data_IF_322095132583
#
_entry.id   IF_322095132583
#
_cell.length_a   1.000
_cell.length_b   1.000
_cell.length_c   1.000
_cell.angle_alpha   90.00
_cell.angle_beta   90.00
_cell.angle_gamma   90.00
#
_symmetry.space_group_name_H-M   'P 1'
#
loop_
_entity.id
_entity.type
_entity.pdbx_description
1 polymer ?
#
# COMPACT_ATOMS: atom_id res chain seq x y z
N UNK A 1 15.47 -29.85 -36.79
CA UNK A 1 14.64 -28.41 -37.62
C UNK A 1 13.34 -28.63 -37.16
N UNK A 2 12.37 -28.18 -36.96
CA UNK A 2 11.54 -28.54 -36.54
C UNK A 2 10.52 -28.54 -38.07
N UNK A 3 9.56 -29.50 -38.53
CA UNK A 3 8.85 -29.51 -40.10
C UNK A 3 7.90 -28.72 -39.80
N UNK A 4 7.39 -27.55 -39.87
CA UNK A 4 6.15 -26.66 -39.40
C UNK A 4 4.92 -27.18 -40.33
N UNK A 5 5.31 -28.24 -41.38
CA UNK A 5 4.02 -28.65 -41.80
C UNK A 5 3.76 -30.30 -41.22
N UNK A 6 4.50 -30.51 -40.10
CA UNK A 6 4.13 -31.87 -39.71
C UNK A 6 3.86 -31.89 -38.70
N UNK A 7 2.84 -32.08 -38.34
CA UNK A 7 1.16 -32.46 -37.12
C UNK A 7 2.61 -32.62 -35.94
N UNK A 8 3.12 -33.93 -35.67
CA UNK A 8 3.74 -34.23 -34.33
C UNK A 8 5.03 -32.91 -33.87
N UNK A 9 5.47 -32.75 -35.08
CA UNK A 9 6.66 -31.90 -35.05
C UNK A 9 6.07 -30.70 -34.33
N UNK A 10 5.32 -30.11 -34.78
CA UNK A 10 4.78 -28.97 -34.65
C UNK A 10 3.95 -29.46 -33.08
N UNK A 11 2.98 -30.13 -32.64
CA UNK A 11 2.83 -30.27 -31.64
C UNK A 11 3.67 -30.28 -30.39
N UNK A 12 5.16 -30.81 -30.47
CA UNK A 12 6.18 -31.10 -29.31
C UNK A 12 6.35 -29.28 -29.55
N UNK A 13 6.78 -29.12 -30.56
CA UNK A 13 6.98 -27.01 -30.63
C UNK A 13 6.04 -26.41 -30.10
N UNK A 14 4.60 -26.67 -30.43
CA UNK A 14 3.82 -25.52 -29.49
C UNK A 14 3.53 -25.87 -27.95
N UNK A 15 4.06 -27.10 -27.40
CA UNK A 15 4.05 -27.66 -26.02
C UNK A 15 5.31 -26.80 -25.06
N UNK A 16 6.16 -27.16 -25.84
CA UNK A 16 7.30 -26.13 -25.54
C UNK A 16 6.94 -24.37 -25.48
N UNK A 17 6.60 -23.62 -26.29
CA UNK A 17 6.19 -22.00 -26.38
C UNK A 17 4.74 -22.37 -27.34
N UNK A 18 3.50 -21.94 -26.33
CA UNK A 18 2.77 -21.59 -27.69
C UNK A 18 2.45 -20.97 -28.70
N UNK A 19 3.52 -19.64 -28.59
CA UNK A 19 3.51 -19.43 -29.59
C UNK A 19 4.53 -19.70 -31.01
N UNK A 20 5.09 -20.84 -30.77
CA UNK A 20 5.63 -21.68 -32.13
C UNK A 20 4.22 -21.98 -32.62
N UNK A 21 2.94 -21.77 -32.81
CA UNK A 21 1.66 -21.59 -33.33
C UNK A 21 1.88 -21.17 -34.67
N UNK A 22 2.14 -19.71 -34.52
CA UNK A 22 2.71 -18.80 -35.67
C UNK A 22 3.61 -19.04 -36.94
N UNK A 23 4.25 -20.33 -36.87
CA UNK A 23 5.19 -20.49 -37.59
C UNK A 23 4.61 -21.66 -38.66
N UNK A 24 3.44 -22.38 -37.46
CA UNK A 24 2.35 -23.71 -38.50
C UNK A 24 2.32 -23.12 -40.06
N UNK A 25 2.02 -24.00 -40.66
CA UNK A 25 1.00 -24.21 -42.26
C UNK A 25 -0.45 -23.77 -41.48
N UNK A 26 -1.15 -23.32 -42.47
CA UNK A 26 -2.54 -22.59 -42.53
C UNK A 26 -3.49 -24.05 -42.28
N UNK A 27 -2.90 -25.18 -42.75
CA UNK A 27 -3.93 -26.45 -42.01
C UNK A 27 -4.01 -26.51 -40.56
N UNK A 28 -2.68 -26.88 -39.99
CA UNK A 28 -2.71 -26.83 -38.70
C UNK A 28 -2.55 -26.11 -38.18
N UNK A 29 -2.79 -24.82 -38.68
CA UNK A 29 -3.86 -23.41 -37.10
C UNK A 29 -5.25 -23.85 -37.73
N UNK A 30 -5.67 -24.84 -38.57
CA UNK A 30 -7.14 -25.15 -38.57
C UNK A 30 -7.46 -26.52 -37.87
N UNK A 31 -5.94 -27.54 -37.06
CA UNK A 31 -5.95 -28.96 -36.61
C UNK A 31 -6.31 -28.62 -35.23
N UNK A 32 -7.43 -28.67 -34.54
CA UNK A 32 -7.76 -28.55 -33.50
C UNK A 32 -7.19 -28.92 -32.18
N UNK A 33 -6.18 -30.44 -32.25
CA UNK A 33 -5.79 -31.10 -31.29
C UNK A 33 -4.53 -29.74 -31.50
N UNK A 34 -3.76 -29.20 -32.57
CA UNK A 34 -2.51 -28.46 -32.63
C UNK A 34 -2.95 -27.41 -31.68
N UNK A 35 -3.67 -26.59 -32.34
CA UNK A 35 -4.38 -24.98 -31.50
C UNK A 35 -4.70 -24.99 -30.10
N UNK A 36 -4.94 -26.53 -29.55
CA UNK A 36 -5.78 -26.60 -27.68
C UNK A 36 -4.17 -27.06 -27.17
N UNK A 37 -2.91 -27.65 -27.73
CA UNK A 37 -2.12 -27.85 -27.21
C UNK A 37 -1.54 -26.53 -27.09
N UNK A 38 -0.98 -25.70 -28.05
CA UNK A 38 -0.77 -24.47 -28.21
C UNK A 38 -1.23 -23.48 -26.98
N UNK A 39 -2.73 -23.46 -27.57
CA UNK A 39 -3.64 -22.65 -25.87
C UNK A 39 -3.22 -22.87 -25.25
N UNK A 40 -3.03 -24.38 -24.39
CA UNK A 40 -2.48 -24.68 -23.37
C UNK A 40 -1.05 -24.39 -22.49
N UNK A 41 -0.50 -24.41 -23.60
CA UNK A 41 0.92 -23.82 -23.31
C UNK A 41 0.96 -22.44 -23.33
N UNK A 42 0.02 -21.70 -24.07
CA UNK A 42 0.21 -20.42 -23.61
C UNK A 42 -1.33 -19.48 -23.88
N UNK A 43 -2.36 -19.00 -23.64
CA UNK A 43 -3.53 -18.67 -24.28
C UNK A 43 -3.70 -17.69 -25.27
N UNK A 44 -2.48 -16.66 -25.27
CA UNK A 44 -2.00 -15.57 -26.58
C UNK A 44 -1.89 -16.51 -27.48
N UNK A 45 -1.91 -17.92 -27.61
CA UNK A 45 -1.65 -18.39 -29.12
C UNK A 45 -2.60 -18.50 -29.98
N UNK A 46 -3.94 -18.42 -29.36
CA UNK A 46 -4.94 -17.94 -30.07
C UNK A 46 -5.37 -17.32 -31.66
N UNK A 47 -3.99 -15.80 -31.18
CA UNK A 47 -4.30 -15.09 -31.97
C UNK A 47 -3.66 -15.57 -33.48
N UNK A 48 -2.98 -16.61 -33.44
CA UNK A 48 -2.50 -17.63 -34.88
C UNK A 48 -3.47 -19.23 -35.46
N UNK A 49 -4.85 -19.18 -34.69
CA UNK A 49 -5.22 -20.16 -34.77
C UNK A 49 -6.25 -19.83 -36.34
N UNK A 50 -6.73 -20.59 -37.03
CA UNK A 50 -8.32 -20.86 -38.33
C UNK A 50 -9.05 -19.42 -36.95
N UNK A 51 -9.93 -19.50 -38.28
CA UNK A 51 -11.05 -18.49 -38.20
C UNK A 51 -12.16 -18.95 -37.40
N UNK A 52 -12.12 -20.48 -37.23
CA UNK A 52 -13.21 -21.36 -37.26
C UNK A 52 -12.64 -21.91 -36.13
N UNK A 53 -11.60 -22.14 -35.31
CA UNK A 53 -10.94 -22.10 -34.07
C UNK A 53 -11.33 -21.22 -33.11
N UNK A 54 -10.79 -19.88 -33.36
CA UNK A 54 -11.36 -18.31 -33.03
C UNK A 54 -12.49 -18.97 -32.20
N UNK A 55 -13.92 -19.37 -33.03
CA UNK A 55 -14.84 -19.26 -32.90
C UNK A 55 -15.44 -20.87 -31.73
N UNK A 56 -14.81 -22.08 -31.98
CA UNK A 56 -14.75 -23.03 -30.94
C UNK A 56 -14.71 -22.70 -29.53
N UNK A 57 -15.80 -22.84 -28.83
CA UNK A 57 -15.99 -22.35 -27.37
C UNK A 57 -15.12 -23.05 -26.40
N UNK A 58 -14.26 -24.37 -26.46
CA UNK A 58 -13.47 -24.93 -25.52
C UNK A 58 -12.49 -24.24 -26.14
N UNK A 59 -11.92 -24.67 -27.09
CA UNK A 59 -10.81 -23.64 -27.85
C UNK A 59 -9.86 -22.10 -27.20
N UNK A 60 -11.13 -21.03 -27.20
CA UNK A 60 -11.39 -19.75 -26.42
C UNK A 60 -11.43 -19.89 -24.89
N UNK A 61 -12.28 -20.91 -24.21
CA UNK A 61 -12.52 -21.02 -22.73
C UNK A 61 -11.39 -21.34 -22.30
N UNK A 62 -10.30 -22.36 -23.05
CA UNK A 62 -8.84 -23.07 -22.47
C UNK A 62 -8.03 -21.84 -22.23
N UNK A 63 -7.69 -20.87 -23.76
CA UNK A 63 -6.92 -19.75 -23.81
C UNK A 63 -7.33 -18.93 -22.86
N UNK A 64 -8.72 -18.48 -22.20
CA UNK A 64 -8.98 -17.56 -21.32
C UNK A 64 -8.41 -18.08 -20.13
N UNK A 65 -8.56 -19.08 -19.78
CA UNK A 65 -8.32 -20.13 -18.58
C UNK A 65 -6.82 -19.88 -18.32
N UNK A 66 -5.82 -20.56 -19.65
CA UNK A 66 -3.88 -20.37 -18.95
C UNK A 66 -3.85 -19.04 -19.35
N UNK A 67 -4.53 -17.59 -19.58
CA UNK A 67 -3.97 -16.48 -19.85
C UNK A 67 -4.56 -15.41 -18.99
N UNK A 68 -5.64 -14.95 -19.62
CA UNK A 68 -6.45 -13.70 -19.40
C UNK A 68 -7.45 -13.66 -20.02
N UNK A 69 -8.55 -12.88 -19.71
CA UNK A 69 -9.98 -12.55 -20.44
C UNK A 69 -9.41 -11.76 -21.86
N UNK A 70 -8.41 -11.04 -22.18
CA UNK A 70 -7.81 -10.13 -22.88
C UNK A 70 -7.71 -10.85 -24.38
N UNK A 71 -7.83 -12.36 -24.23
CA UNK A 71 -7.67 -13.07 -25.62
C UNK A 71 -8.78 -13.44 -26.05
N UNK A 72 -10.55 -12.76 -25.55
CA UNK A 72 -11.00 -12.63 -26.37
C UNK A 72 -11.16 -11.85 -27.38
N UNK A 73 -10.34 -10.97 -27.35
CA UNK A 73 -10.06 -9.82 -28.72
C UNK A 73 -9.89 -10.50 -29.87
N UNK A 74 -9.37 -12.15 -29.87
CA UNK A 74 -8.90 -13.16 -30.38
C UNK A 74 -10.22 -13.81 -31.06
N UNK A 75 -11.13 -13.81 -30.23
CA UNK A 75 -12.66 -14.50 -30.14
C UNK A 75 -13.24 -14.57 -31.19
N UNK A 76 -14.37 -15.17 -32.20
CA UNK A 76 -14.61 -14.80 -32.78
C UNK A 76 -15.81 -13.59 -33.03
N UNK A 77 -16.72 -13.26 -33.53
CA UNK A 77 -17.55 -12.17 -32.74
C UNK A 77 -19.12 -12.61 -32.50
N UNK A 78 -18.95 -14.02 -33.18
CA UNK A 78 -20.29 -15.06 -32.80
C UNK A 78 -20.38 -15.54 -31.34
N UNK A 79 -19.01 -15.52 -30.68
CA UNK A 79 -18.60 -16.00 -29.41
C UNK A 79 -18.70 -14.62 -28.30
N UNK A 80 -18.44 -13.98 -29.04
CA UNK A 80 -17.99 -12.41 -28.36
C UNK A 80 -19.64 -11.76 -28.51
N UNK A 81 -20.61 -12.38 -29.00
CA UNK A 81 -22.07 -11.94 -28.73
C UNK A 81 -23.03 -13.21 -28.00
N UNK A 82 -22.29 -13.83 -27.52
CA UNK A 82 -23.24 -15.19 -27.10
C UNK A 82 -23.18 -14.92 -25.57
N UNK A 83 -24.56 -14.91 -25.25
CA UNK A 83 -24.97 -13.49 -24.02
C UNK A 83 -24.35 -14.79 -22.93
N UNK A 84 -24.40 -16.25 -22.88
CA UNK A 84 -24.28 -16.94 -21.83
C UNK A 84 -22.69 -17.17 -21.48
N UNK A 85 -22.00 -17.45 -23.19
CA UNK A 85 -20.86 -17.34 -22.83
C UNK A 85 -19.62 -16.35 -22.50
N UNK A 86 -20.23 -14.44 -22.82
CA UNK A 86 -19.78 -13.70 -21.87
C UNK A 86 -20.18 -13.72 -20.19
N UNK A 87 -21.54 -13.98 -19.78
CA UNK A 87 -21.68 -14.31 -18.46
C UNK A 87 -20.75 -15.34 -17.76
N UNK A 88 -20.47 -16.29 -18.40
CA UNK A 88 -19.39 -16.98 -18.09
C UNK A 88 -17.66 -16.52 -17.79
N UNK A 89 -17.23 -15.30 -19.27
CA UNK A 89 -16.40 -15.05 -19.11
C UNK A 89 -16.16 -14.26 -18.03
N UNK A 90 -17.50 -12.97 -17.63
CA UNK A 90 -17.71 -12.27 -16.75
C UNK A 90 -17.21 -13.27 -14.83
N UNK A 91 -17.31 -14.07 -15.03
CA UNK A 91 -17.53 -14.90 -13.91
C UNK A 91 -15.66 -15.15 -13.61
N UNK A 92 -15.34 -15.91 -14.79
CA UNK A 92 -14.01 -16.01 -14.84
C UNK A 92 -13.05 -15.40 -14.53
N UNK A 93 -12.85 -13.76 -15.19
CA UNK A 93 -12.41 -12.67 -14.58
C UNK A 93 -12.57 -12.48 -13.26
N UNK A 94 -13.74 -12.40 -12.36
CA UNK A 94 -13.94 -11.89 -11.38
C UNK A 94 -13.00 -13.02 -10.15
N UNK A 95 -13.00 -13.91 -10.76
CA UNK A 95 -11.77 -15.10 -9.81
C UNK A 95 -10.60 -14.84 -10.32
N UNK A 96 -10.01 -14.16 -11.18
CA UNK A 96 -8.02 -13.95 -11.50
C UNK A 96 -7.97 -12.43 -10.84
N UNK A 97 -6.78 -12.61 -10.55
CA UNK A 97 -5.76 -11.65 -10.00
C UNK A 97 -6.36 -10.12 -10.04
N UNK A 98 -6.16 -9.33 -8.45
CA UNK A 98 -6.76 -8.26 -8.95
C UNK A 98 -5.91 -7.14 -9.08
N UNK A 99 -4.99 -7.20 -9.58
CA UNK A 99 -3.93 -6.22 -10.68
C UNK A 99 -4.47 -5.89 -11.60
N UNK A 100 -5.14 -6.64 -12.15
CA UNK A 100 -5.84 -6.27 -13.95
C UNK A 100 -7.07 -6.40 -13.81
N UNK A 101 -8.03 -5.14 -13.97
CA UNK A 101 -9.15 -4.77 -13.35
C UNK A 101 -9.74 -4.91 -14.87
N UNK A 102 -9.76 -5.97 -15.70
CA UNK A 102 -9.61 -6.46 -17.25
C UNK A 102 -11.38 -7.09 -17.07
N UNK A 103 -12.23 -5.86 -17.74
CA UNK A 103 -14.17 -6.38 -17.61
C UNK A 103 -13.89 -7.11 -18.79
N UNK A 104 -14.42 -8.19 -19.34
CA UNK A 104 -15.06 -9.16 -20.26
C UNK A 104 -15.75 -8.64 -20.86
N UNK A 105 -16.57 -7.62 -20.58
CA UNK A 105 -17.61 -6.47 -21.36
C UNK A 105 -16.76 -5.67 -22.57
N UNK A 106 -15.34 -5.52 -22.70
CA UNK A 106 -14.66 -4.92 -23.53
C UNK A 106 -14.84 -5.39 -24.70
N UNK A 107 -14.96 -6.91 -24.64
CA UNK A 107 -15.07 -7.86 -26.01
C UNK A 107 -15.82 -7.92 -25.87
N UNK A 108 -17.32 -8.01 -25.50
CA UNK A 108 -18.54 -8.16 -25.64
C UNK A 108 -19.11 -7.65 -27.15
N UNK A 109 -19.99 -8.12 -27.71
CA UNK A 109 -20.89 -6.98 -28.79
C UNK A 109 -21.60 -5.75 -28.23
N UNK A 110 -21.89 -4.93 -28.96
CA UNK A 110 -22.96 -3.82 -28.75
C UNK A 110 -23.71 -4.27 -28.00
N UNK A 111 -24.54 -5.08 -28.84
CA UNK A 111 -26.11 -5.55 -28.24
C UNK A 111 -26.14 -6.33 -26.89
N UNK A 112 -24.54 -6.46 -26.30
CA UNK A 112 -24.28 -7.16 -24.99
C UNK A 112 -24.05 -5.95 -24.30
N UNK A 113 -23.39 -5.34 -24.39
CA UNK A 113 -22.78 -3.67 -23.84
C UNK A 113 -23.89 -2.64 -23.72
N UNK A 114 -24.75 -3.53 -24.26
CA UNK A 114 -26.19 -2.55 -23.78
C UNK A 114 -27.58 -3.63 -23.43
N UNK A 115 -27.62 -4.72 -23.03
CA UNK A 115 -27.80 -5.83 -22.48
C UNK A 115 -27.84 -5.16 -20.61
N UNK A 116 -28.43 -4.57 -19.97
CA UNK A 116 -28.62 -4.30 -18.78
C UNK A 116 -28.15 -5.10 -17.91
N UNK A 117 -28.67 -6.66 -18.00
CA UNK A 117 -28.35 -7.52 -17.02
C UNK A 117 -26.89 -8.03 -17.28
N UNK A 118 -26.27 -7.74 -18.21
CA UNK A 118 -24.83 -8.53 -18.34
C UNK A 118 -23.80 -7.50 -18.32
N UNK A 119 -24.41 -6.12 -18.37
CA UNK A 119 -23.61 -4.76 -17.36
C UNK A 119 -23.46 -5.06 -16.21
N UNK A 120 -24.98 -5.20 -15.58
CA UNK A 120 -25.27 -5.56 -13.98
C UNK A 120 -24.21 -6.59 -13.33
N UNK A 121 -24.33 -7.67 -14.11
CA UNK A 121 -23.12 -8.88 -13.63
C UNK A 121 -21.60 -8.32 -13.97
N UNK A 122 -21.44 -7.58 -14.41
CA UNK A 122 -20.01 -7.04 -14.99
C UNK A 122 -19.40 -5.98 -14.10
N UNK A 123 -20.37 -5.42 -13.36
CA UNK A 123 -19.82 -4.09 -13.08
C UNK A 123 -19.93 -4.57 -11.15
N UNK A 124 -20.60 -5.73 -11.01
CA UNK A 124 -20.76 -6.33 -9.29
C UNK A 124 -19.43 -7.18 -9.26
N UNK A 125 -19.02 -7.60 -10.32
CA UNK A 125 -17.42 -8.50 -10.28
C UNK A 125 -16.03 -7.18 -10.59
N UNK A 126 -16.14 -6.51 -11.20
CA UNK A 126 -15.28 -5.51 -12.27
C UNK A 126 -15.95 -4.20 -11.83
N UNK A 127 -15.81 -3.51 -10.91
CA UNK A 127 -16.10 -2.03 -11.26
C UNK A 127 -16.10 -1.11 -12.49
N UNK A 128 -15.06 -1.07 -12.97
CA UNK A 128 -14.50 -0.60 -14.20
C UNK A 128 -15.06 -0.98 -15.47
N UNK A 129 -15.60 -2.24 -15.64
CA UNK A 129 -16.51 -2.84 -16.63
C UNK A 129 -17.42 -1.31 -16.81
N UNK A 130 -17.81 -0.75 -16.12
CA UNK A 130 -18.62 0.68 -16.72
C UNK A 130 -18.50 1.40 -17.59
N UNK A 131 -16.76 1.47 -18.13
CA UNK A 131 -16.46 2.00 -19.29
C UNK A 131 -16.61 1.58 -20.52
N UNK A 132 -16.96 0.50 -20.47
CA UNK A 132 -17.45 -0.50 -21.87
C UNK A 132 -18.86 -1.06 -22.12
N UNK A 133 -20.12 -0.34 -21.33
CA UNK A 133 -21.19 0.01 -21.25
C UNK A 133 -21.87 0.78 -22.14
N UNK A 134 -22.92 0.55 -22.30
CA UNK A 134 -23.61 1.62 -23.66
C UNK A 134 -23.72 2.95 -22.58
N UNK A 135 -24.06 4.02 -23.56
CA UNK A 135 -24.04 5.47 -22.93
C UNK A 135 -25.72 5.65 -22.18
N UNK A 136 -26.49 4.87 -22.80
CA UNK A 136 -27.86 4.42 -21.58
C UNK A 136 -27.40 4.09 -20.60
N UNK A 137 -27.12 2.86 -20.50
CA UNK A 137 -26.39 1.89 -19.04
C UNK A 137 -25.39 2.61 -18.14
N UNK A 138 -24.23 3.93 -19.03
CA UNK A 138 -23.27 4.65 -18.11
C UNK A 138 -24.45 5.57 -17.37
N UNK A 139 -25.44 5.88 -17.94
CA UNK A 139 -26.69 6.66 -17.40
C UNK A 139 -27.76 6.01 -16.38
N UNK A 140 -27.78 4.71 -16.41
CA UNK A 140 -28.59 3.93 -15.11
C UNK A 140 -28.04 4.01 -14.38
N UNK A 141 -28.79 5.14 -13.09
CA UNK A 141 -28.32 4.77 -11.83
C UNK A 141 -27.79 3.80 -10.90
N UNK A 142 -29.05 2.56 -11.14
CA UNK A 142 -28.86 1.37 -10.82
C UNK A 142 -27.33 0.75 -11.12
N UNK A 143 -27.13 0.17 -12.14
CA UNK A 143 -25.67 0.24 -12.56
C UNK A 143 -24.48 0.98 -12.38
N UNK A 144 -24.62 2.11 -12.29
CA UNK A 144 -23.41 2.80 -11.71
C UNK A 144 -22.99 2.95 -10.36
N UNK A 145 -24.33 2.90 -9.52
CA UNK A 145 -24.40 2.15 -7.96
C UNK A 145 -23.49 1.41 -8.01
N UNK A 146 -24.07 0.32 -8.50
CA UNK A 146 -22.88 -1.41 -8.31
C UNK A 146 -21.75 -1.23 -8.62
N UNK A 147 -21.77 -0.59 -9.98
CA UNK A 147 -20.25 -0.26 -10.52
C UNK A 147 -19.56 0.65 -9.48
N UNK A 148 -19.70 1.53 -8.90
CA UNK A 148 -19.07 2.57 -7.64
C UNK A 148 -18.87 1.68 -6.45
N UNK A 149 -19.57 0.73 -6.09
CA UNK A 149 -19.41 0.04 -5.00
C UNK A 149 -18.28 -0.78 -4.87
N UNK A 150 -18.51 -1.26 -6.64
CA UNK A 150 -17.28 -2.06 -7.03
C UNK A 150 -15.85 -1.95 -6.85
N UNK A 151 -15.83 -0.73 -7.70
CA UNK A 151 -14.81 0.23 -7.69
C UNK A 151 -15.37 1.70 -7.74
N UNK A 152 -14.76 2.06 -6.82
CA UNK A 152 -14.78 3.86 -6.84
C UNK A 152 -15.04 4.44 -7.49
N UNK A 153 -13.47 4.56 -8.59
CA UNK A 153 -12.95 5.50 -9.76
C UNK A 153 -14.24 4.99 -11.10
N UNK A 154 -14.95 4.06 -10.91
CA UNK A 154 -15.82 4.22 -11.65
C UNK A 154 -16.74 5.06 -11.88
N UNK A 155 -17.11 6.01 -11.23
CA UNK A 155 -17.56 7.21 -11.36
C UNK A 155 -16.91 8.16 -12.67
N UNK A 156 -15.72 7.94 -12.47
CA UNK A 156 -15.27 8.52 -13.97
C UNK A 156 -16.06 8.61 -15.40
N UNK A 157 -16.44 7.13 -15.40
CA UNK A 157 -17.29 6.56 -16.81
C UNK A 157 -18.51 6.94 -16.46
N UNK A 158 -19.43 7.09 -15.53
CA UNK A 158 -20.79 7.78 -15.27
C UNK A 158 -21.10 8.44 -15.69
N UNK A 159 -22.58 8.81 -16.60
CA UNK A 159 -23.12 10.21 -16.97
C UNK A 159 -23.13 11.19 -16.12
N UNK A 160 -22.54 12.63 -16.35
CA UNK A 160 -22.29 13.91 -15.72
C UNK A 160 -23.41 13.98 -14.24
N UNK A 161 -24.80 13.37 -15.24
CA UNK A 161 -25.74 13.95 -14.55
C UNK A 161 -25.48 13.03 -12.71
N UNK A 162 -25.19 11.69 -12.76
CA UNK A 162 -24.95 10.76 -11.88
C UNK A 162 -23.61 11.28 -10.84
N UNK A 163 -22.70 11.90 -11.74
CA UNK A 163 -21.43 12.61 -10.52
C UNK A 163 -21.77 13.65 -9.89
N UNK A 164 -23.46 14.49 -10.17
CA UNK A 164 -23.94 14.58 -8.97
C UNK A 164 -24.62 14.52 -8.48
N UNK A 165 -25.00 13.06 -8.27
CA UNK A 165 -25.56 12.39 -7.36
C UNK A 165 -25.36 12.02 -6.05
N UNK A 166 -25.84 12.38 -5.04
CA UNK A 166 -24.91 12.82 -3.92
C UNK A 166 -24.72 11.03 -3.31
N UNK A 167 -25.75 10.31 -3.90
CA UNK A 167 -26.06 8.88 -2.91
C UNK A 167 -24.42 8.10 -3.67
N UNK A 168 -24.30 8.24 -5.43
CA UNK A 168 -23.90 7.57 -6.33
C UNK A 168 -22.01 8.00 -5.38
N UNK A 169 -21.91 9.34 -5.69
CA UNK A 169 -20.82 10.20 -4.95
C UNK A 169 -20.32 9.44 -3.54
N UNK A 170 -21.35 9.31 -2.39
CA UNK A 170 -20.93 9.10 -1.53
C UNK A 170 -20.30 7.05 -1.51
N UNK A 171 -21.60 6.37 -1.89
CA UNK A 171 -21.25 5.06 -2.27
C UNK A 171 -19.53 4.61 -2.88
N UNK A 172 -19.54 6.13 -3.85
CA UNK A 172 -17.87 5.60 -4.59
C UNK A 172 -16.61 6.05 -3.85
N UNK A 173 -17.14 7.35 -2.54
CA UNK A 173 -15.96 8.03 -2.28
C UNK A 173 -15.81 6.32 -0.48
N UNK A 174 -17.09 5.85 -0.09
CA UNK A 174 -16.54 4.56 0.64
C UNK A 174 -15.85 3.66 -0.19
N UNK A 175 -15.81 3.49 -1.22
CA UNK A 175 -15.66 1.75 -2.17
C UNK A 175 -14.13 2.19 -2.18
N UNK A 176 -13.67 2.77 -1.82
CA UNK A 176 -12.08 3.20 -1.90
C UNK A 176 -11.13 3.28 -2.79
N UNK A 177 -10.04 4.22 -2.83
CA UNK A 177 -9.04 4.78 -3.76
C UNK A 177 -8.78 3.27 -4.49
N UNK A 178 -8.85 3.20 -5.69
CA UNK A 178 -8.09 2.32 -6.68
C UNK A 178 -6.25 2.64 -6.18
N UNK A 179 -5.96 2.35 -4.92
CA UNK A 179 -4.22 2.28 -4.76
C UNK A 179 -4.11 1.83 -5.86
N UNK A 180 -3.54 2.01 -6.65
CA UNK A 180 -2.53 1.70 -7.49
C UNK A 180 -0.73 2.22 -6.71
N UNK A 181 -0.85 1.07 -5.61
CA UNK A 181 0.38 1.27 -4.70
C UNK A 181 1.29 0.24 -5.92
N UNK A 182 2.12 1.44 -6.38
CA UNK A 182 3.21 0.93 -7.08
C UNK A 182 4.38 0.67 -6.73
N UNK A 183 4.52 -0.16 -5.94
CA UNK A 183 5.68 -0.79 -5.67
C UNK A 183 6.55 -0.07 -6.45
N UNK A 184 7.42 0.51 -5.62
CA UNK A 184 8.68 1.37 -6.36
C UNK A 184 9.63 0.20 -7.20
N UNK A 185 9.89 -0.93 -6.82
CA UNK A 185 10.36 -1.75 -7.03
C UNK A 185 9.91 -2.62 -8.45
N UNK A 186 8.48 -2.77 -8.79
CA UNK A 186 7.62 -3.41 -9.48
C UNK A 186 8.15 -2.84 -11.26
N UNK A 187 9.55 -3.25 -11.61
CA UNK A 187 9.58 -3.23 -13.12
C UNK A 187 9.13 -4.47 -14.10
N UNK A 188 8.29 -4.72 -14.66
CA UNK A 188 7.54 -5.27 -15.09
C UNK A 188 6.36 -5.36 -16.44
N UNK A 189 6.75 -4.88 -17.41
CA UNK A 189 6.07 -4.94 -18.83
C UNK A 189 4.99 -3.81 -18.93
N UNK A 190 4.89 -2.89 -19.71
CA UNK A 190 4.06 -2.14 -20.93
C UNK A 190 3.13 -0.82 -20.58
N UNK A 191 4.26 -0.05 -21.60
CA UNK A 191 3.30 1.18 -21.26
C UNK A 191 1.84 1.15 -21.68
N UNK A 192 0.94 1.57 -20.15
CA UNK A 192 -0.60 2.02 -20.20
C UNK A 192 0.03 3.92 -19.68
N UNK A 193 -0.06 4.39 -20.55
CA UNK A 193 0.76 6.16 -19.96
C UNK A 193 -0.82 6.16 -18.45
N UNK A 194 -0.14 6.14 -17.58
CA UNK A 194 -0.61 6.37 -16.36
C UNK A 194 -0.07 8.02 -15.85
N UNK A 195 -1.06 8.90 -16.02
CA UNK A 195 -0.70 10.41 -15.71
C UNK A 195 -0.53 10.56 -14.41
N UNK A 196 0.74 10.53 -14.03
CA UNK A 196 1.22 10.86 -12.80
C UNK A 196 1.41 10.41 -11.23
N UNK A 197 1.89 10.26 -10.92
CA UNK A 197 2.48 9.81 -9.59
C UNK A 197 1.22 10.13 -8.35
N UNK A 198 -0.06 10.23 -9.01
CA UNK A 198 -0.91 10.58 -8.21
C UNK A 198 -2.27 9.66 -7.35
N UNK A 199 -2.84 10.02 -5.86
CA UNK A 199 -3.62 8.87 -5.77
C UNK A 199 -4.94 9.74 -6.50
N UNK A 200 -5.61 8.53 -7.21
CA UNK A 200 -7.03 9.64 -8.07
C UNK A 200 -7.93 9.25 -7.07
N UNK A 201 -8.75 10.01 -6.27
CA UNK A 201 -10.01 9.36 -5.62
C UNK A 201 -11.49 9.61 -5.81
N UNK A 202 -12.43 8.91 -5.77
CA UNK A 202 -13.42 8.88 -6.67
C UNK A 202 -14.48 10.42 -6.59
N UNK A 203 -14.21 11.47 -5.68
CA UNK A 203 -14.43 12.52 -5.33
C UNK A 203 -13.53 13.61 -6.33
N UNK A 204 -12.58 13.20 -6.71
CA UNK A 204 -12.01 13.86 -7.95
C UNK A 204 -13.47 13.76 -9.65
N UNK A 205 -13.88 12.76 -9.82
CA UNK A 205 -14.76 13.02 -10.55
C UNK A 205 -15.96 13.30 -10.50
N UNK A 206 -16.49 14.17 -8.95
CA UNK A 206 -18.01 14.83 -8.44
C UNK A 206 -18.09 15.81 -9.24
N UNK A 207 -19.30 15.97 -9.16
CA UNK A 207 -19.49 17.48 -9.32
C UNK A 207 -18.90 18.48 -8.29
N UNK A 208 -18.99 19.78 -9.53
CA UNK A 208 -17.96 21.23 -8.36
C UNK A 208 -18.93 21.44 -7.04
N UNK A 209 -20.59 21.33 -7.39
CA UNK A 209 -21.10 21.51 -5.82
C UNK A 209 -20.99 20.60 -4.94
N UNK A 210 -21.01 19.24 -5.55
CA UNK A 210 -20.35 17.52 -4.39
C UNK A 210 -19.30 18.02 -3.65
N UNK A 211 -18.33 18.98 -4.55
CA UNK A 211 -17.00 19.09 -4.04
C UNK A 211 -16.52 20.11 -2.76
N UNK A 212 -18.14 21.12 -2.95
CA UNK A 212 -18.06 21.95 -2.01
C UNK A 212 -19.13 21.45 -0.93
N UNK A 213 -19.79 20.67 -1.17
CA UNK A 213 -20.17 20.46 0.18
C UNK A 213 -20.28 19.55 1.22
N UNK A 214 -19.85 20.53 2.41
CA UNK A 214 -19.33 20.25 3.23
C UNK A 214 -19.53 18.78 3.84
N UNK A 215 -20.46 18.40 4.53
CA UNK A 215 -20.94 17.16 4.85
C UNK A 215 -20.57 16.20 4.25
N UNK A 216 -20.46 15.72 2.71
CA UNK A 216 -20.12 14.91 1.77
C UNK A 216 -18.95 14.40 1.80
N UNK A 217 -18.12 15.90 1.97
CA UNK A 217 -16.69 15.98 1.69
C UNK A 217 -16.02 15.56 3.24
N UNK A 218 -16.70 15.38 4.27
CA UNK A 218 -16.31 14.81 5.67
C UNK A 218 -16.63 13.50 5.89
N UNK A 219 -17.60 12.92 5.50
CA UNK A 219 -18.11 11.76 5.06
C UNK A 219 -16.97 10.88 4.55
N UNK A 220 -16.63 11.59 3.32
CA UNK A 220 -15.47 11.02 1.92
C UNK A 220 -13.90 10.84 2.99
N UNK A 221 -13.70 11.66 3.73
CA UNK A 221 -12.60 11.99 4.50
C UNK A 221 -12.37 10.73 5.64
N UNK A 222 -13.56 10.77 5.94
CA UNK A 222 -14.06 9.69 7.38
C UNK A 222 -13.11 8.40 6.42
N UNK A 223 -13.77 7.99 5.75
CA UNK A 223 -13.66 6.60 4.55
C UNK A 223 -11.75 6.71 4.40
N UNK A 224 -11.70 7.80 3.73
CA UNK A 224 -10.34 8.03 2.64
C UNK A 224 -9.73 9.84 3.30
N UNK A 225 -8.74 9.60 3.89
CA UNK A 225 -8.14 11.33 4.15
C UNK A 225 -7.99 11.94 3.23
N UNK A 226 -7.18 11.45 1.57
CA UNK A 226 -7.16 11.97 0.95
C UNK A 226 -7.82 12.41 -0.28
N UNK A 227 -9.81 12.34 0.28
CA UNK A 227 -10.65 13.12 -0.04
C UNK A 227 -10.32 14.70 0.09
N UNK A 228 -9.92 14.93 1.04
CA UNK A 228 -9.35 16.67 1.33
C UNK A 228 -9.04 17.27 -0.14
N UNK A 229 -7.96 16.61 -0.45
CA UNK A 229 -7.30 17.21 -2.00
C UNK A 229 -8.21 17.37 -3.19
N UNK A 230 -9.48 16.72 -3.03
CA UNK A 230 -10.30 16.93 -3.96
C UNK A 230 -11.50 17.90 -3.25
N UNK A 231 -11.59 18.42 -2.58
CA UNK A 231 -12.66 19.35 -1.65
C UNK A 231 -12.00 20.52 -2.57
N UNK A 232 -13.44 21.32 -2.72
CA UNK A 232 -13.49 22.76 -3.07
C UNK A 232 -12.26 23.32 -2.61
N UNK A 233 -11.55 24.42 -3.50
CA UNK A 233 -10.89 25.53 -2.81
C UNK A 233 -11.56 26.21 -1.56
N UNK A 234 -12.76 26.72 -1.41
CA UNK A 234 -13.19 27.37 -0.68
C UNK A 234 -12.77 26.70 0.43
N UNK A 235 -13.81 25.30 0.83
CA UNK A 235 -13.56 24.65 2.06
C UNK A 235 -12.13 23.94 2.15
N UNK A 236 -11.18 23.99 0.88
CA UNK A 236 -9.58 23.81 1.76
C UNK A 236 -9.00 24.92 2.32
N UNK A 237 -9.63 26.34 1.78
CA UNK A 237 -9.30 27.17 3.00
C UNK A 237 -10.31 27.72 4.13
N UNK A 238 -11.27 27.25 4.28
CA UNK A 238 -11.64 27.17 5.38
C UNK A 238 -11.09 26.61 6.86
N UNK A 239 -10.96 26.91 7.70
CA UNK A 239 -9.79 26.56 8.98
C UNK A 239 -10.91 25.56 9.96
N UNK A 240 -12.24 25.92 9.92
CA UNK A 240 -12.76 25.59 10.74
C UNK A 240 -13.44 23.61 10.01
N UNK A 241 -13.56 23.75 8.57
CA UNK A 241 -13.53 22.82 7.99
C UNK A 241 -12.35 21.97 7.90
N UNK A 242 -11.28 22.52 7.69
CA UNK A 242 -9.85 21.39 7.45
C UNK A 242 -9.65 21.07 8.83
N UNK A 243 -10.40 21.89 10.54
CA UNK A 243 -9.81 21.26 11.72
C UNK A 243 -10.74 20.26 11.58
N UNK A 244 -12.32 19.88 11.09
CA UNK A 244 -13.20 18.90 11.33
C UNK A 244 -12.71 18.03 10.33
N UNK A 245 -11.67 18.13 9.57
CA UNK A 245 -10.90 16.78 8.43
C UNK A 245 -9.95 16.56 9.62
N UNK A 246 -9.20 17.25 10.15
CA UNK A 246 -8.14 16.39 10.39
C UNK A 246 -8.39 15.61 11.86
N UNK A 247 -9.40 16.20 12.57
CA UNK A 247 -10.31 15.39 13.61
C UNK A 247 -10.46 13.96 13.28
N UNK A 248 -11.27 14.42 11.97
CA UNK A 248 -12.07 13.08 11.60
C UNK A 248 -10.83 11.56 11.16
N UNK A 249 -10.01 12.72 10.50
CA UNK A 249 -8.85 11.48 10.15
C UNK A 249 -7.33 12.58 10.49
N UNK A 250 -6.43 11.99 11.36
CA UNK A 250 -5.32 12.53 11.67
C UNK A 250 -4.65 12.87 10.71
N UNK A 251 -4.34 11.47 8.95
CA UNK A 251 -3.18 11.99 7.81
C UNK A 251 -3.69 12.72 7.26
N UNK A 252 -5.02 13.40 7.10
CA UNK A 252 -5.50 14.55 6.56
C UNK A 252 -4.52 15.83 6.66
N UNK A 253 -3.73 15.74 7.67
CA UNK A 253 -2.42 17.01 7.70
C UNK A 253 -1.58 16.70 6.82
N UNK A 254 -1.38 15.41 5.82
CA UNK A 254 -0.61 15.71 5.01
C UNK A 254 -1.71 16.54 3.74
N UNK A 255 -2.27 17.04 3.43
CA UNK A 255 -3.66 17.63 2.73
C UNK A 255 -3.19 18.86 2.78
N UNK A 256 -3.27 19.46 3.82
CA UNK A 256 -3.51 20.52 4.34
C UNK A 256 -2.19 21.89 4.02
N UNK A 257 -2.53 23.04 4.16
CA UNK A 257 -1.32 24.01 3.78
C UNK A 257 -0.09 24.20 4.60
N UNK A 258 1.01 24.16 4.10
CA UNK A 258 1.80 24.39 5.43
C UNK A 258 1.88 25.22 6.59
N UNK A 259 1.30 26.45 6.61
CA UNK A 259 0.83 27.15 7.27
C UNK A 259 0.00 26.51 8.79
N UNK A 260 -0.80 25.41 8.15
CA UNK A 260 -1.62 25.04 9.25
C UNK A 260 -0.70 23.39 9.77
N UNK A 261 0.17 23.19 8.95
CA UNK A 261 1.23 21.72 9.30
C UNK A 261 2.30 22.61 10.31
N UNK A 262 2.50 23.96 9.99
CA UNK A 262 3.24 24.44 11.36
C UNK A 262 2.15 25.28 12.31
N UNK A 263 0.68 24.72 12.54
CA UNK A 263 0.14 25.47 13.81
C UNK A 263 0.09 24.22 14.69
N UNK A 264 0.55 24.64 15.61
CA UNK A 264 0.39 23.69 16.65
C UNK A 264 -0.69 23.08 17.24
N UNK A 265 -1.46 23.95 16.99
CA UNK A 265 -3.14 23.42 17.93
C UNK A 265 -3.12 22.21 16.42
N UNK A 266 -3.41 22.36 15.55
CA UNK A 266 -3.79 21.31 14.58
C UNK A 266 -2.49 20.47 14.51
N UNK A 267 -1.65 20.43 14.78
CA UNK A 267 -0.86 19.05 14.87
C UNK A 267 -1.42 18.43 16.23
N UNK A 268 -1.44 18.63 17.04
CA UNK A 268 -1.39 18.66 18.48
C UNK A 268 -3.20 17.55 18.25
N UNK A 269 -4.10 18.07 17.66
CA UNK A 269 -5.54 17.64 17.65
C UNK A 269 -5.21 16.56 16.34
N UNK A 270 -4.21 16.34 15.18
CA UNK A 270 -3.95 15.50 14.18
C UNK A 270 -3.10 14.76 15.20
N UNK A 271 -2.18 14.45 16.04
CA UNK A 271 -1.36 13.37 16.41
C UNK A 271 -2.17 13.03 17.19
N UNK A 272 -2.90 13.45 17.77
CA UNK A 272 -4.53 12.93 18.87
C UNK A 272 -5.15 11.87 18.22
N UNK A 273 -5.38 12.14 16.86
CA UNK A 273 -6.32 11.40 16.49
C UNK A 273 -5.40 10.27 16.13
N UNK A 274 -4.58 10.42 15.14
CA UNK A 274 -3.57 9.70 14.67
C UNK A 274 -1.81 10.04 14.94
N UNK A 275 -1.45 9.34 15.79
CA UNK A 275 0.24 9.13 16.12
C UNK A 275 0.82 9.73 15.40
N UNK A 276 0.89 8.71 14.11
CA UNK A 276 1.87 8.62 13.09
C UNK A 276 1.69 10.04 11.93
N UNK A 277 0.50 10.93 12.42
CA UNK A 277 0.57 12.13 11.49
C UNK A 277 1.60 13.40 11.88
N UNK A 278 2.57 12.66 12.90
CA UNK A 278 3.47 13.56 12.87
C UNK A 278 4.28 13.60 11.85
N UNK A 279 4.30 12.81 10.91
CA UNK A 279 5.31 12.48 9.66
C UNK A 279 5.29 13.77 9.07
N UNK A 280 3.84 14.45 8.89
CA UNK A 280 3.22 15.61 7.98
C UNK A 280 3.46 16.73 8.66
N UNK A 281 4.05 16.93 9.99
CA UNK A 281 4.15 18.46 10.69
C UNK A 281 5.75 18.74 10.25
N UNK A 282 5.71 20.22 10.49
CA UNK A 282 6.70 20.81 10.43
C UNK A 282 7.79 20.21 11.53
N UNK A 283 9.35 20.52 10.53
CA UNK A 283 10.70 20.03 11.25
C UNK A 283 10.52 20.96 12.59
N UNK A 284 9.64 21.77 13.06
CA UNK A 284 9.66 22.91 14.17
C UNK A 284 8.87 21.99 15.22
N UNK A 285 7.73 21.61 14.68
CA UNK A 285 6.57 20.85 15.32
C UNK A 285 6.99 19.16 15.84
N UNK A 286 7.87 18.78 15.02
CA UNK A 286 8.08 17.37 15.29
C UNK A 286 9.75 17.64 16.24
N UNK A 287 9.74 18.43 16.97
CA UNK A 287 10.59 18.39 17.88
C UNK A 287 9.85 19.75 19.01
N UNK A 288 8.86 19.27 18.86
CA UNK A 288 7.98 20.20 20.10
C UNK A 288 7.69 18.99 20.89
N UNK A 289 8.51 19.35 22.26
CA UNK A 289 8.36 18.16 23.46
C UNK A 289 6.69 17.53 23.26
N UNK A 290 5.81 18.35 23.77
CA UNK A 290 4.38 18.48 23.75
C UNK A 290 3.77 17.54 22.72
N UNK A 291 3.98 17.98 21.29
CA UNK A 291 3.61 17.17 20.14
C UNK A 291 3.86 15.70 20.08
N UNK A 292 5.26 15.42 20.57
CA UNK A 292 6.19 14.05 20.44
C UNK A 292 5.65 13.17 21.28
N UNK A 293 5.11 13.80 22.62
CA UNK A 293 4.94 13.43 23.39
C UNK A 293 3.56 12.67 22.87
N UNK A 294 2.60 13.64 23.33
CA UNK A 294 1.31 12.87 22.79
C UNK A 294 1.42 12.07 21.77
N UNK A 295 2.16 12.53 20.60
CA UNK A 295 2.13 11.39 18.91
C UNK A 295 2.82 9.91 19.63
N UNK A 296 3.64 9.93 20.51
CA UNK A 296 3.93 8.62 20.71
C UNK A 296 3.13 8.55 21.76
N UNK A 297 2.41 8.18 22.90
CA UNK A 297 1.67 7.88 23.65
C UNK A 297 0.33 7.59 22.58
N UNK A 298 -0.05 8.25 21.19
CA UNK A 298 -1.10 7.67 20.89
C UNK A 298 -1.07 6.70 19.66
N UNK A 299 0.45 6.22 19.11
CA UNK A 299 0.75 5.41 18.33
C UNK A 299 2.64 5.27 18.86
N UNK A 300 2.87 4.37 19.36
CA UNK A 300 4.47 4.36 19.70
C UNK A 300 5.68 4.44 17.90
N UNK A 301 4.93 3.91 17.47
CA UNK A 301 5.54 4.08 15.76
C UNK A 301 5.77 5.78 15.34
N UNK A 302 4.99 6.47 15.97
CA UNK A 302 5.57 8.10 15.82
C UNK A 302 7.06 7.95 16.17
N UNK A 303 7.55 7.60 17.07
CA UNK A 303 8.86 7.65 17.32
C UNK A 303 10.07 7.54 16.15
N UNK A 304 9.65 7.05 14.77
CA UNK A 304 10.63 7.07 13.82
C UNK A 304 10.45 8.31 13.24
N UNK A 305 9.51 9.37 13.10
CA UNK A 305 9.51 10.73 12.75
C UNK A 305 9.89 11.76 13.48
N UNK A 306 10.33 11.63 14.84
CA UNK A 306 10.72 12.36 15.74
C UNK A 306 12.70 13.35 15.52
N UNK A 307 13.00 13.88 15.86
CA UNK A 307 13.97 14.31 15.62
C UNK A 307 15.27 13.17 16.46
N UNK A 308 16.54 12.85 16.01
CA UNK A 308 17.60 12.59 17.20
C UNK A 308 17.38 12.36 18.87
N UNK A 309 17.50 13.87 18.85
CA UNK A 309 17.26 14.21 20.16
C UNK A 309 16.10 13.45 21.08
N UNK A 310 15.03 13.61 20.63
CA UNK A 310 13.43 12.85 21.09
C UNK A 310 13.79 10.79 21.18
N UNK A 311 14.57 10.36 20.19
CA UNK A 311 15.31 9.22 20.01
C UNK A 311 15.93 8.48 21.44
N UNK A 312 16.77 9.96 21.96
CA UNK A 312 18.05 9.82 22.91
C UNK A 312 17.24 10.45 24.36
N UNK A 313 15.93 10.60 24.50
CA UNK A 313 15.08 10.95 25.35
C UNK A 313 14.06 9.56 26.18
N UNK A 314 14.76 9.28 27.05
CA UNK A 314 14.33 7.89 28.03
C UNK A 314 12.99 7.98 27.89
N UNK A 315 12.32 9.50 28.44
CA UNK A 315 11.06 9.10 29.21
C UNK A 315 10.22 9.30 27.53
N UNK A 316 10.32 10.26 26.49
CA UNK A 316 9.45 9.75 25.07
C UNK A 316 9.51 8.23 24.33
N UNK A 317 10.78 7.64 24.84
CA UNK A 317 10.90 6.39 24.10
C UNK A 317 10.43 5.08 25.31
N UNK A 318 10.27 5.52 26.65
CA UNK A 318 9.52 4.42 27.60
C UNK A 318 8.02 4.73 26.98
N UNK A 319 7.46 5.89 27.24
CA UNK A 319 6.27 6.14 26.22
C UNK A 319 5.70 5.30 25.00
N UNK A 320 6.25 5.63 24.02
CA UNK A 320 6.66 5.17 22.96
C UNK A 320 6.68 3.46 23.00
N UNK A 321 7.34 2.67 23.76
CA UNK A 321 7.99 1.31 24.14
C UNK A 321 6.50 0.82 24.37
N UNK A 322 5.94 1.25 25.62
CA UNK A 322 4.51 0.79 25.61
C UNK A 322 3.26 1.04 24.86
N UNK A 323 3.44 1.76 24.43
CA UNK A 323 2.26 2.22 23.47
C UNK A 323 2.21 1.20 22.55
N UNK A 324 3.81 1.19 21.76
CA UNK A 324 3.85 -0.34 20.47
C UNK A 324 5.59 -0.62 21.36
N UNK A 325 5.76 -1.85 21.45
CA UNK A 325 7.17 -2.61 21.35
C UNK A 325 7.47 -2.41 20.84
N UNK A 326 7.41 -2.42 19.09
CA UNK A 326 8.17 -2.40 18.17
C UNK A 326 8.67 -1.34 17.71
N UNK A 327 8.80 -0.11 18.52
CA UNK A 327 9.27 1.31 18.35
C UNK A 327 10.67 1.45 18.45
N UNK A 328 11.00 0.20 20.20
CA UNK A 328 11.53 0.31 20.09
C UNK A 328 13.01 0.16 19.30
N UNK A 329 13.05 -0.12 18.19
CA UNK A 329 13.92 -0.19 16.89
C UNK A 329 14.47 1.23 16.46
N UNK A 330 13.38 2.19 16.90
CA UNK A 330 13.76 3.58 16.44
C UNK A 330 14.29 4.45 17.47
N UNK A 331 14.24 3.90 18.48
CA UNK A 331 15.23 4.71 19.73
C UNK A 331 16.65 4.41 19.49
N UNK A 332 17.39 5.23 19.83
CA UNK A 332 18.90 5.52 19.75
C UNK A 332 19.76 3.87 20.16
N UNK A 333 20.51 3.66 19.46
CA UNK A 333 21.25 2.12 20.08
C UNK A 333 21.35 2.04 21.78
N UNK A 334 21.64 3.14 22.28
CA UNK A 334 21.93 3.12 23.61
C UNK A 334 20.73 3.00 24.37
N UNK A 335 19.21 3.36 23.79
CA UNK A 335 18.28 2.78 24.79
C UNK A 335 17.64 1.71 23.89
N UNK A 336 18.52 0.96 22.68
CA UNK A 336 17.72 -0.39 22.37
C UNK A 336 17.87 -1.06 23.20
N UNK A 337 19.15 -1.10 23.93
CA UNK A 337 20.33 -1.85 25.10
C UNK A 337 19.94 -1.47 26.14
N UNK A 338 19.01 -0.42 26.51
CA UNK A 338 18.63 -0.32 28.02
C UNK A 338 17.42 -1.02 28.53
N UNK A 339 18.05 -1.87 29.23
CA UNK A 339 17.30 -3.40 29.89
C UNK A 339 15.88 -2.37 30.77
N UNK A 340 15.77 -1.28 31.23
CA UNK A 340 14.27 -0.81 31.22
C UNK A 340 12.97 -0.36 29.82
N UNK A 341 14.28 -0.36 28.54
CA UNK A 341 13.07 -0.06 27.60
C UNK A 341 13.18 -1.47 27.32
N UNK A 342 14.13 -3.08 27.31
CA UNK A 342 13.56 -4.14 26.61
C UNK A 342 13.28 -4.71 27.74
N UNK A 343 12.63 -4.72 29.08
CA UNK A 343 11.77 -5.13 30.13
C UNK A 343 10.01 -4.29 29.45
N UNK A 344 10.40 -3.36 28.88
CA UNK A 344 8.77 -2.51 28.31
C UNK A 344 8.88 -2.84 27.18
N UNK A 345 9.46 -3.63 26.02
CA UNK A 345 8.77 -4.19 25.16
C UNK A 345 8.61 -5.78 24.93
N UNK A 346 8.83 -6.22 26.47
CA UNK A 346 8.54 -7.32 26.70
C UNK A 346 9.34 -8.11 26.03
N UNK A 347 10.63 -8.06 26.03
CA UNK A 347 11.74 -8.95 26.09
C UNK A 347 12.29 -9.79 27.17
N UNK A 348 11.43 -10.95 27.46
CA UNK A 348 11.02 -10.93 28.54
C UNK A 348 12.37 -11.77 29.84
N UNK A 349 13.95 -11.89 28.82
CA UNK A 349 15.12 -12.63 29.48
C UNK A 349 15.78 -11.43 28.72
N UNK A 350 16.29 -10.52 29.97
CA UNK A 350 17.36 -9.63 29.69
C UNK A 350 18.07 -9.78 31.60
N UNK A 351 18.94 -10.69 31.42
CA UNK A 351 19.83 -11.07 32.45
C UNK A 351 20.62 -9.75 32.80
N UNK A 352 21.52 -9.66 34.31
CA UNK A 352 22.13 -8.89 34.47
C UNK A 352 23.26 -8.46 33.69
N UNK A 353 23.67 -9.58 33.19
CA UNK A 353 25.24 -9.95 32.16
C UNK A 353 25.00 -9.59 31.66
N UNK A 354 23.77 -9.37 30.64
CA UNK A 354 23.42 -8.71 29.09
C UNK A 354 23.15 -7.43 29.17
N UNK A 355 22.96 -6.60 30.11
CA UNK A 355 23.02 -5.35 30.82
C UNK A 355 24.20 -5.01 30.96
N UNK A 356 24.90 -6.26 31.66
CA UNK A 356 26.87 -5.63 31.47
C UNK A 356 27.61 -5.76 30.80
N UNK A 357 27.17 -6.63 29.81
CA UNK A 357 28.14 -6.71 28.23
C UNK A 357 27.47 -5.48 27.58
N UNK A 358 26.34 -4.86 27.60
CA UNK A 358 25.69 -3.84 26.79
C UNK A 358 26.26 -2.68 27.15
N UNK A 359 26.68 -2.64 28.55
CA UNK A 359 27.53 -1.60 29.13
C UNK A 359 29.38 -1.84 29.04
N UNK A 360 29.52 -2.80 28.76
CA UNK A 360 30.89 -3.36 28.07
C UNK A 360 31.85 -2.98 26.87
N UNK A 361 30.60 -3.01 25.98
CA UNK A 361 30.64 -2.44 24.58
C UNK A 361 30.39 -0.58 24.29
N UNK A 362 30.23 -0.58 25.18
CA UNK A 362 30.11 1.32 25.26
C UNK A 362 31.65 1.76 25.72
N UNK A 363 32.09 1.08 26.89
CA UNK A 363 33.82 1.34 27.02
C UNK A 363 34.76 1.42 25.88
N UNK A 364 34.94 0.68 25.06
CA UNK A 364 35.96 0.35 23.93
C UNK A 364 35.94 2.19 22.84
N UNK A 365 34.84 3.05 22.78
CA UNK A 365 35.06 4.19 21.99
C UNK A 365 34.94 5.68 22.10
N UNK A 366 34.83 5.81 23.75
CA UNK A 366 35.00 7.69 23.71
C UNK A 366 36.38 7.53 25.87
N UNK A 367 36.26 6.75 26.31
CA UNK A 367 37.29 7.06 27.62
C UNK A 367 38.18 5.76 28.49
N UNK A 368 39.13 6.02 27.91
CA UNK A 368 39.78 4.56 28.38
C UNK A 368 40.85 5.48 29.72
N UNK A 369 40.35 5.39 31.14
CA UNK A 369 40.93 5.65 32.36
C UNK A 369 42.15 4.90 32.78
N UNK A 370 43.29 5.80 32.93
CA UNK A 370 44.58 4.85 32.87
C UNK A 370 44.85 4.47 34.11
N UNK A 371 44.35 5.37 35.25
CA UNK A 371 44.33 4.79 36.44
C UNK A 371 43.54 3.78 37.15
N UNK A 372 42.51 4.17 36.75
CA UNK A 372 41.25 2.49 36.92
C UNK A 372 41.83 1.15 36.41
N UNK A 373 42.86 1.47 34.91
CA UNK A 373 43.34 0.36 34.25
C UNK A 373 44.49 -0.10 35.17
N UNK A 374 45.58 0.99 35.47
CA UNK A 374 46.27 0.76 36.80
C UNK A 374 45.86 -0.68 38.35
N UNK A 375 45.03 0.31 38.55
CA UNK A 375 44.36 -0.26 39.71
C UNK A 375 44.29 -1.71 39.66
N UNK A 376 43.60 -2.35 37.87
CA UNK A 376 43.31 -3.19 37.85
C UNK A 376 44.29 -4.25 37.75
N UNK A 377 44.89 -3.76 36.72
CA UNK A 377 45.95 -4.44 36.43
C UNK A 377 46.79 -5.05 37.67
N UNK A 378 47.21 -4.13 38.87
CA UNK A 378 47.99 -4.36 40.00
C UNK A 378 47.06 -5.95 40.62
N UNK A 379 45.67 -5.31 40.53
CA UNK A 379 44.61 -6.31 41.68
C UNK A 379 44.28 -7.68 40.71
N UNK A 380 44.96 -7.72 40.24
CA UNK A 380 44.91 -8.98 38.52
C UNK A 380 46.59 -9.70 38.51
N UNK A 381 47.70 -9.39 39.43
CA UNK A 381 48.48 -9.77 39.71
C UNK A 381 49.71 -9.91 37.76
N UNK A 382 49.04 -8.72 37.26
CA UNK A 382 49.87 -8.51 35.57
C UNK A 382 49.13 -9.15 35.22
N UNK A 383 48.12 -10.14 35.26
CA UNK A 383 46.82 -10.90 34.07
C UNK A 383 45.97 -9.93 33.51
N UNK A 384 46.78 -9.99 32.11
CA UNK A 384 45.95 -8.62 31.32
C UNK A 384 44.18 -8.84 31.06
N UNK A 385 43.93 -10.20 31.09
CA UNK A 385 42.84 -10.54 30.70
C UNK A 385 41.65 -10.54 31.91
N UNK A 386 42.35 -10.77 32.89
CA UNK A 386 41.67 -10.73 34.66
C UNK A 386 41.45 -9.00 34.84
N UNK A 387 42.73 -8.41 34.62
CA UNK A 387 42.63 -7.29 34.42
C UNK A 387 41.55 -6.18 34.09
N UNK A 388 41.40 -6.65 32.51
CA UNK A 388 40.19 -6.00 31.81
C UNK A 388 38.84 -6.36 32.46
N UNK A 389 38.53 -7.08 33.06
CA UNK A 389 37.32 -7.87 33.73
C UNK A 389 37.39 -7.03 35.27
N UNK A 390 38.30 -6.77 35.46
CA UNK A 390 38.60 -5.79 37.00
C UNK A 390 38.24 -4.50 36.94
N UNK A 391 38.88 -4.21 35.84
CA UNK A 391 38.96 -2.74 35.53
C UNK A 391 37.18 -1.81 34.78
N UNK A 392 36.57 -2.98 34.14
CA UNK A 392 35.30 -2.69 33.53
C UNK A 392 33.91 -2.80 35.57
N UNK A 393 34.83 -3.75 36.49
CA UNK A 393 33.73 -3.50 37.78
C UNK A 393 34.16 -2.34 38.08
N UNK A 394 35.47 -1.71 38.11
CA UNK A 394 35.80 -0.33 39.13
C UNK A 394 35.06 0.65 38.34
N UNK A 395 35.63 0.94 37.10
CA UNK A 395 35.18 1.94 36.11
C UNK A 395 33.10 2.11 36.43
N UNK A 396 32.40 1.06 36.42
CA UNK A 396 31.01 1.26 36.86
C UNK A 396 30.49 1.87 38.01
N UNK A 397 31.74 1.25 39.41
CA UNK A 397 31.89 2.03 40.32
C UNK A 397 32.02 3.05 40.43
N UNK A 398 33.32 4.09 39.86
CA UNK A 398 33.27 5.38 39.93
C UNK A 398 32.25 5.88 39.14
N UNK A 399 31.26 5.79 38.21
CA UNK A 399 30.80 6.53 37.14
C UNK A 399 29.71 6.45 38.69
N UNK A 400 28.98 5.32 39.10
CA UNK A 400 27.96 5.37 40.03
C UNK A 400 28.18 6.16 40.94
N UNK A 401 29.14 6.60 41.31
CA UNK A 401 29.95 7.70 42.74
C UNK A 401 30.03 9.10 41.78
N UNK A 402 30.59 8.93 40.54
CA UNK A 402 30.17 10.27 39.86
C UNK A 402 28.91 11.17 39.67
N UNK A 403 27.97 10.21 38.96
CA UNK A 403 26.56 10.29 39.31
C UNK A 403 25.72 10.37 40.45
N UNK A 404 26.39 10.06 41.65
CA UNK A 404 25.98 10.26 43.10
C UNK A 404 26.32 11.83 43.92
N UNK A 405 27.70 11.84 43.18
CA UNK A 405 28.07 13.40 43.99
C UNK A 405 27.89 14.33 42.61
N UNK A 406 27.28 14.61 41.28
CA UNK A 406 26.47 15.17 40.72
C UNK A 406 25.28 15.91 40.83
N UNK A 407 24.44 15.04 41.22
CA UNK A 407 23.04 14.45 41.80
C UNK A 407 23.07 15.44 43.52
N UNK A 408 24.26 15.47 44.12
CA UNK A 408 24.20 16.14 45.61
C UNK A 408 24.56 17.63 45.42
N UNK A 409 25.32 18.02 44.21
CA UNK A 409 25.73 19.11 43.54
C UNK A 409 24.77 20.22 43.01
N UNK A 410 23.30 19.63 42.72
CA UNK A 410 22.43 20.28 42.34
C UNK A 410 21.19 20.77 43.40
N UNK A 411 21.32 19.94 44.90
CA UNK A 411 20.23 20.11 45.70
C UNK A 411 21.22 21.33 46.70
N UNK A 412 22.11 21.56 46.47
CA UNK A 412 22.69 23.04 47.52
C UNK A 412 22.45 24.13 46.41
#
# INVERSE_FOLDING_TARGET
MTDWANKDDVIKSVREDGYNLANASNELKGDRQVVLEAVKSNGLALEFASKELRGDREVVLTAVTESSVFVLQFASEKLRGDRQFVLEMVKIAGSAHPVFDQSALEYASEELRNDRQVVLEAVRSVGSGLAYASEKLRGDRQVVLEAVKSNGLALEFAFKSLRGDREVVLAAAASGVGARYVDPEFKGYGEVVYKDDGISHALEFASKELRGDRELVLEAIKAHPFALEFASEVLRRDKDFVFEAVKADGYALEFVSEELRNDRQFVLEAVKSEGRALEYASEELRNDHQVVLEAVKSNGLALQFVSGEFKEDREVVLDAVKSNRLALKFASRRLQIDGIMRLASGEENVSDEDLFLSAYNEIEEKEFDKEIFGKSLAQADGNIEEAKNLYIKLRVESLKKADFNSSQKTHQ
#
